data_IF_532055550235
#
_entry.id   IF_532055550235
#
_cell.length_a   1.000
_cell.length_b   1.000
_cell.length_c   1.000
_cell.angle_alpha   90.00
_cell.angle_beta   90.00
_cell.angle_gamma   90.00
#
_symmetry.space_group_name_H-M   'P 1'
#
loop_
_entity.id
_entity.type
_entity.pdbx_description
1 polymer ?
#
# COMPACT_ATOMS: atom_id res chain seq x y z
N UNK A 1 -7.64 -13.44 -15.50
CA UNK A 1 -8.43 -13.68 -14.43
C UNK A 1 -7.94 -13.07 -13.04
N UNK A 2 -6.91 -13.24 -12.66
CA UNK A 2 -6.11 -12.39 -11.38
C UNK A 2 -5.59 -11.08 -11.97
N UNK A 3 -5.42 -9.65 -11.71
CA UNK A 3 -4.89 -8.62 -11.82
C UNK A 3 -3.71 -8.06 -11.50
N UNK A 4 -3.49 -8.21 -9.76
CA UNK A 4 -2.74 -7.74 -9.04
C UNK A 4 -2.71 -8.18 -7.95
N UNK A 5 -2.63 -9.64 -7.78
CA UNK A 5 -2.40 -10.49 -6.76
C UNK A 5 -1.30 -10.10 -5.53
N UNK A 6 -1.06 -9.45 -4.10
CA UNK A 6 0.18 -9.15 -3.70
C UNK A 6 0.23 -10.47 -2.84
N UNK A 7 -0.75 -10.45 -1.95
CA UNK A 7 -0.53 -11.22 -0.92
C UNK A 7 -1.43 -12.64 -1.02
N UNK A 8 -0.93 -13.46 -0.64
CA UNK A 8 -1.85 -14.67 -0.15
C UNK A 8 -1.11 -15.81 0.72
N UNK A 9 -2.27 -16.38 1.42
CA UNK A 9 -1.81 -17.44 2.59
C UNK A 9 -2.96 -18.62 1.98
N UNK A 10 -2.58 -19.44 2.81
CA UNK A 10 -3.54 -20.74 3.30
C UNK A 10 -4.44 -20.58 4.72
N UNK A 11 -5.83 -21.31 4.34
CA UNK A 11 -6.88 -21.18 5.48
C UNK A 11 -6.65 -22.52 6.29
N UNK A 12 -6.89 -22.26 7.71
CA UNK A 12 -5.56 -23.05 8.37
C UNK A 12 -7.03 -24.34 8.53
N UNK A 13 -8.15 -23.89 8.52
CA UNK A 13 -9.08 -24.95 8.93
C UNK A 13 -9.98 -25.07 7.39
N UNK A 14 -9.51 -25.02 6.04
CA UNK A 14 -10.01 -25.53 4.81
C UNK A 14 -8.68 -25.91 3.66
N UNK A 15 -7.56 -25.79 4.25
CA UNK A 15 -6.43 -25.68 3.17
C UNK A 15 -6.91 -25.12 2.17
N UNK A 16 -7.68 -24.07 2.16
CA UNK A 16 -7.82 -22.95 1.05
C UNK A 16 -7.14 -21.77 0.95
N UNK A 17 -6.74 -21.58 -0.53
CA UNK A 17 -5.80 -20.32 -0.95
C UNK A 17 -6.59 -19.48 -1.66
N UNK A 18 -6.13 -18.48 -0.49
CA UNK A 18 -6.88 -16.59 -0.85
C UNK A 18 -5.81 -15.98 -1.21
N UNK A 19 -6.15 -14.81 -2.13
CA UNK A 19 -5.12 -13.88 -2.49
C UNK A 19 -6.12 -12.48 -2.12
N UNK A 20 -4.77 -11.26 -1.29
CA UNK A 20 -5.71 -9.76 -2.06
C UNK A 20 -5.56 -9.60 -3.59
N UNK A 21 -6.61 -8.66 -4.07
CA UNK A 21 -6.11 -8.36 -5.33
C UNK A 21 -6.32 -6.69 -5.90
N UNK A 22 -5.59 -6.26 -6.33
CA UNK A 22 -5.73 -4.59 -6.23
C UNK A 22 -6.32 -4.56 -7.67
N UNK A 23 -7.79 -3.88 -7.18
CA UNK A 23 -8.62 -2.94 -8.05
C UNK A 23 -7.61 -2.24 -9.33
N UNK A 24 -8.34 -2.01 -11.15
CA UNK A 24 -7.57 -0.91 -11.42
C UNK A 24 -7.48 0.34 -10.65
N UNK A 25 -6.80 1.26 -11.65
CA UNK A 25 -7.33 2.52 -11.11
C UNK A 25 -7.91 3.68 -12.18
N UNK A 26 -8.27 4.83 -11.82
CA UNK A 26 -9.11 5.93 -12.80
C UNK A 26 -10.32 5.84 -13.21
N UNK A 27 -11.02 5.19 -12.53
CA UNK A 27 -12.30 4.55 -12.72
C UNK A 27 -13.32 5.79 -11.77
N UNK A 28 -12.37 6.34 -11.06
CA UNK A 28 -13.52 6.95 -10.00
C UNK A 28 -13.44 6.91 -8.27
N UNK A 29 -13.54 7.37 -7.68
CA UNK A 29 -13.28 7.11 -6.35
C UNK A 29 -13.34 5.72 -5.65
N UNK A 30 -14.64 5.46 -6.03
CA UNK A 30 -15.50 4.41 -5.48
C UNK A 30 -15.91 2.97 -6.20
N UNK A 31 -14.76 3.28 -7.62
CA UNK A 31 -15.01 2.37 -8.47
C UNK A 31 -13.23 1.94 -9.14
N UNK A 32 -13.06 0.72 -9.42
CA UNK A 32 -13.27 -0.63 -9.12
C UNK A 32 -13.06 -1.27 -7.51
N UNK A 33 -13.57 -1.53 -6.85
CA UNK A 33 -13.13 -2.44 -5.42
C UNK A 33 -12.12 -3.50 -5.62
N UNK A 34 -11.61 -3.19 -4.61
CA UNK A 34 -10.53 -4.62 -4.82
C UNK A 34 -10.73 -5.07 -3.74
N UNK A 35 -10.09 -7.01 -3.86
CA UNK A 35 -10.69 -8.00 -4.32
C UNK A 35 -10.29 -8.68 -2.90
N UNK A 36 -10.57 -9.89 -2.28
CA UNK A 36 -10.08 -11.10 -1.51
C UNK A 36 -10.82 -12.36 -2.73
N UNK A 37 -9.97 -13.32 -3.19
CA UNK A 37 -10.31 -14.16 -3.65
C UNK A 37 -9.86 -15.14 -3.16
N UNK A 38 -10.72 -16.09 -3.33
CA UNK A 38 -10.98 -18.29 -3.16
C UNK A 38 -9.90 -18.56 -4.11
N UNK A 39 -8.86 -19.00 -4.29
CA UNK A 39 -8.10 -18.99 -5.54
C UNK A 39 -8.63 -20.53 -5.97
N UNK A 40 -9.26 -21.30 -7.08
CA UNK A 40 -9.61 -22.62 -7.46
C UNK A 40 -8.91 -22.58 -8.74
N UNK A 41 -8.06 -23.88 -9.00
CA UNK A 41 -7.06 -24.21 -10.46
C UNK A 41 -8.24 -24.13 -11.42
N UNK A 42 -8.23 -23.36 -12.08
CA UNK A 42 -8.98 -23.47 -13.77
C UNK A 42 -10.13 -22.27 -13.43
N UNK A 43 -10.10 -21.31 -12.39
CA UNK A 43 -11.37 -20.59 -12.77
C UNK A 43 -11.00 -19.16 -12.83
N UNK A 44 -11.86 -18.14 -13.29
CA UNK A 44 -11.26 -17.23 -14.00
C UNK A 44 -12.25 -15.82 -12.69
N UNK A 45 -11.25 -14.65 -12.92
CA UNK A 45 -11.50 -13.98 -11.30
C UNK A 45 -11.84 -12.43 -12.20
N UNK A 46 -11.82 -12.76 -13.83
CA UNK A 46 -12.32 -11.48 -14.27
C UNK A 46 -11.51 -10.52 -15.17
N UNK A 47 -10.53 -10.45 -14.57
CA UNK A 47 -9.52 -9.72 -14.83
C UNK A 47 -9.19 -9.97 -16.86
N UNK A 48 -9.14 -9.43 -17.45
CA UNK A 48 -9.28 -7.82 -17.97
C UNK A 48 -10.79 -7.43 -18.06
N UNK A 49 -12.01 -8.12 -18.32
CA UNK A 49 -13.05 -7.94 -18.30
C UNK A 49 -14.54 -7.63 -17.61
N UNK A 50 -14.03 -8.26 -16.36
CA UNK A 50 -14.42 -7.62 -15.23
C UNK A 50 -13.78 -6.85 -13.77
N UNK A 51 -14.15 -6.22 -13.53
CA UNK A 51 -13.67 -5.69 -11.77
C UNK A 51 -14.98 -6.21 -10.37
N UNK A 52 -14.67 -7.26 -10.17
CA UNK A 52 -15.50 -8.27 -9.54
C UNK A 52 -16.56 -8.73 -10.22
N UNK A 53 -17.87 -8.54 -9.71
CA UNK A 53 -19.05 -8.73 -10.56
C UNK A 53 -19.56 -7.50 -12.34
N UNK A 54 -18.64 -6.84 -12.19
CA UNK A 54 -19.37 -5.68 -13.00
C UNK A 54 -18.36 -5.63 -14.11
N UNK A 55 -18.79 -5.68 -15.39
CA UNK A 55 -18.02 -5.51 -16.96
C UNK A 55 -16.92 -4.57 -16.71
N UNK A 56 -16.09 -4.51 -16.87
CA UNK A 56 -15.19 -3.06 -16.79
C UNK A 56 -15.60 -2.61 -18.67
N UNK A 57 -15.85 -1.19 -18.04
CA UNK A 57 -15.88 -0.32 -19.43
C UNK A 57 -15.39 0.10 -20.43
N UNK A 58 -14.01 -0.49 -20.53
CA UNK A 58 -12.83 -0.33 -21.75
C UNK A 58 -13.00 -1.89 -22.10
N UNK A 59 -12.90 -2.94 -21.35
CA UNK A 59 -13.00 -3.82 -21.68
C UNK A 59 -14.01 -5.04 -21.86
N UNK A 60 -14.68 -4.82 -20.75
CA UNK A 60 -16.02 -5.93 -20.33
C UNK A 60 -16.58 -6.37 -22.55
N UNK A 61 -16.70 -5.39 -23.14
CA UNK A 61 -17.08 -5.60 -24.35
C UNK A 61 -16.37 -6.78 -25.24
N UNK A 62 -15.06 -6.94 -24.69
CA UNK A 62 -13.94 -7.68 -25.37
C UNK A 62 -13.94 -9.38 -24.95
N UNK A 63 -14.75 -9.91 -23.85
CA UNK A 63 -14.77 -10.63 -23.30
C UNK A 63 -14.82 -11.64 -24.82
N UNK A 64 -14.33 -12.91 -24.61
CA UNK A 64 -13.80 -13.79 -25.60
C UNK A 64 -15.37 -14.84 -25.02
N UNK A 65 -16.31 -15.44 -26.00
CA UNK A 65 -17.33 -16.31 -26.13
C UNK A 65 -16.47 -17.59 -25.77
N UNK A 66 -16.08 -18.11 -25.53
CA UNK A 66 -15.56 -19.14 -24.65
C UNK A 66 -14.51 -19.36 -23.27
N UNK A 67 -14.79 -18.22 -22.85
CA UNK A 67 -14.41 -18.03 -21.05
C UNK A 67 -15.04 -18.66 -20.46
N UNK A 68 -14.46 -19.24 -18.89
CA UNK A 68 -15.43 -19.50 -18.17
C UNK A 68 -16.23 -18.51 -17.76
N UNK A 69 -16.98 -18.82 -16.69
CA UNK A 69 -18.01 -18.10 -15.97
C UNK A 69 -16.84 -17.21 -14.65
N UNK A 70 -17.23 -16.16 -14.77
CA UNK A 70 -16.56 -15.48 -13.94
C UNK A 70 -16.33 -15.57 -12.44
N UNK A 71 -16.03 -15.44 -11.40
CA UNK A 71 -15.88 -15.96 -10.35
C UNK A 71 -15.87 -15.21 -9.73
N UNK A 72 -16.64 -14.31 -8.44
CA UNK A 72 -16.99 -12.67 -7.72
C UNK A 72 -15.48 -13.46 -6.34
N UNK A 73 -15.07 -12.09 -5.96
CA UNK A 73 -14.14 -12.49 -5.13
C UNK A 73 -15.96 -12.72 -3.59
N UNK A 74 -14.79 -13.64 -2.70
CA UNK A 74 -15.43 -13.55 -1.25
C UNK A 74 -15.27 -12.20 -0.28
N UNK A 75 -14.92 -11.42 -0.76
CA UNK A 75 -14.90 -10.31 -0.03
C UNK A 75 -14.38 -9.17 -0.98
N UNK A 76 -15.06 -8.09 -0.94
CA UNK A 76 -14.73 -7.04 -1.52
C UNK A 76 -14.33 -5.81 -0.52
N UNK A 77 -12.98 -5.41 -0.50
CA UNK A 77 -12.32 -4.43 -0.08
C UNK A 77 -12.82 -2.49 -0.71
N UNK A 78 -13.06 -1.80 0.46
CA UNK A 78 -13.30 -0.48 -0.53
C UNK A 78 -12.22 -0.46 -1.68
N UNK A 79 -12.73 0.39 -2.88
CA UNK A 79 -12.17 0.84 -4.07
C UNK A 79 -10.31 1.60 -3.47
N UNK A 80 -9.33 1.19 -4.37
CA UNK A 80 -8.37 2.04 -4.18
C UNK A 80 -7.40 1.67 -3.06
N UNK A 81 -7.99 0.79 -1.55
CA UNK A 81 -7.51 0.78 -0.66
C UNK A 81 -6.16 0.03 -0.60
N UNK A 82 -5.88 -0.15 -2.12
CA UNK A 82 -4.70 -1.29 -1.56
C UNK A 82 -4.37 -2.43 -1.21
N UNK A 83 -4.78 -3.81 -0.88
CA UNK A 83 -4.42 -5.06 0.19
C UNK A 83 -3.48 -5.51 -0.20
N UNK A 84 -2.42 -5.36 0.52
CA UNK A 84 -1.14 -6.44 0.43
C UNK A 84 -1.38 -7.95 0.49
N UNK A 85 -0.47 -7.58 1.82
CA UNK A 85 0.22 -9.12 2.52
C UNK A 85 -1.61 -9.56 3.38
N UNK A 86 -1.88 -10.73 3.42
CA UNK A 86 -2.57 -11.50 4.38
C UNK A 86 -2.05 -12.53 4.90
N UNK A 87 -2.56 -12.47 5.98
CA UNK A 87 -1.88 -13.58 6.83
C UNK A 87 -3.69 -14.71 7.68
N UNK A 88 -3.56 -15.49 7.67
CA UNK A 88 -4.80 -16.51 8.61
C UNK A 88 -4.02 -16.73 9.83
N UNK A 89 -4.59 -16.05 10.94
CA UNK A 89 -4.27 -16.52 12.50
C UNK A 89 -4.09 -17.82 12.56
N UNK A 90 -3.27 -18.45 13.44
CA UNK A 90 -3.30 -19.93 13.48
C UNK A 90 -3.25 -19.59 15.40
N UNK A 91 -3.15 -18.75 16.36
CA UNK A 91 -3.62 -18.53 17.90
C UNK A 91 -4.32 -18.05 18.09
N UNK A 92 -5.56 -18.34 17.91
CA UNK A 92 -6.67 -17.93 18.21
C UNK A 92 -7.18 -18.13 19.04
N UNK A 93 -7.93 -17.44 20.43
CA UNK A 93 -8.68 -17.88 21.57
C UNK A 93 -10.24 -18.22 20.98
N UNK A 94 -10.58 -19.64 20.91
CA UNK A 94 -11.65 -19.96 21.12
C UNK A 94 -12.20 -20.53 19.34
N UNK A 95 -11.18 -20.92 18.18
CA UNK A 95 -11.21 -21.32 16.57
C UNK A 95 -11.54 -20.46 16.59
N UNK A 96 -11.76 -19.67 16.36
CA UNK A 96 -12.21 -17.70 15.50
C UNK A 96 -11.22 -18.05 14.03
N UNK A 97 -12.30 -17.92 13.05
CA UNK A 97 -11.59 -18.15 11.53
C UNK A 97 -11.42 -16.85 11.01
N UNK A 98 -9.85 -16.33 11.13
CA UNK A 98 -9.69 -14.28 10.74
C UNK A 98 -8.80 -14.75 10.14
N UNK A 99 -8.50 -14.25 9.95
CA UNK A 99 -7.43 -13.09 9.12
C UNK A 99 -6.86 -11.71 9.50
N UNK A 100 -5.45 -11.31 9.21
CA UNK A 100 -5.20 -9.90 9.03
C UNK A 100 -4.75 -9.22 7.77
N UNK A 101 -5.56 -8.42 7.17
CA UNK A 101 -5.19 -7.37 5.83
C UNK A 101 -4.10 -6.65 6.44
N UNK A 102 -3.08 -6.20 5.42
CA UNK A 102 -2.72 -4.80 5.16
C UNK A 102 -3.00 -4.15 4.62
N UNK A 103 -4.24 -3.10 4.11
CA UNK A 103 -4.53 -2.08 3.40
C UNK A 103 -3.79 -1.02 3.71
N UNK A 104 -2.61 -1.23 2.63
CA UNK A 104 -1.67 0.00 2.01
C UNK A 104 -1.59 1.35 2.29
N UNK A 105 -3.00 1.55 1.11
CA UNK A 105 -3.77 2.82 1.47
C UNK A 105 -4.00 3.63 0.17
N UNK A 106 -4.95 4.16 -0.57
CA UNK A 106 -5.19 4.38 -1.67
C UNK A 106 -3.84 5.97 -1.86
N UNK A 107 -3.77 5.89 -3.20
CA UNK A 107 -3.36 7.24 -3.83
C UNK A 107 -4.36 7.41 -5.12
N UNK A 108 -5.12 7.15 -5.41
CA UNK A 108 -6.03 7.06 -6.20
C UNK A 108 -7.62 7.49 -5.74
N UNK A 109 -7.58 8.45 -4.91
CA UNK A 109 -8.80 8.67 -4.31
C UNK A 109 -8.92 10.47 -3.82
N UNK A 110 -9.97 11.01 -4.18
CA UNK A 110 -9.81 12.91 -3.26
C UNK A 110 -9.79 12.75 -2.18
N UNK A 111 -10.54 11.43 -1.13
CA UNK A 111 -9.99 11.27 -0.15
C UNK A 111 -9.19 10.43 0.64
N UNK A 112 -8.43 10.03 0.89
CA UNK A 112 -7.73 9.28 1.31
C UNK A 112 -8.67 7.65 2.20
N UNK A 113 -8.35 6.63 1.73
CA UNK A 113 -8.52 5.63 2.34
C UNK A 113 -7.91 4.03 2.49
N UNK A 114 -8.22 3.87 3.51
CA UNK A 114 -7.87 2.35 3.85
C UNK A 114 -6.10 2.69 4.81
N UNK A 115 -4.91 2.79 4.55
CA UNK A 115 -3.66 2.91 5.51
C UNK A 115 -4.01 2.23 6.92
N UNK A 116 -4.32 1.19 7.08
CA UNK A 116 -4.52 0.02 8.31
C UNK A 116 -4.32 -1.12 7.69
N UNK A 117 -4.15 -2.13 9.09
CA UNK A 117 -4.51 -3.53 9.10
C UNK A 117 -5.45 -3.72 9.12
N UNK A 118 -6.62 -4.65 8.58
CA UNK A 118 -8.26 -5.20 8.79
C UNK A 118 -8.05 -6.38 9.74
N UNK A 119 -9.14 -6.75 10.53
CA UNK A 119 -9.39 -8.40 10.44
C UNK A 119 -10.87 -8.95 9.39
N UNK A 120 -10.44 -9.83 9.12
CA UNK A 120 -11.44 -10.21 8.04
C UNK A 120 -11.75 -11.58 9.05
N UNK A 121 -13.28 -11.92 9.51
CA UNK A 121 -13.37 -12.79 10.54
C UNK A 121 -14.82 -13.33 9.25
N UNK A 122 -15.00 -14.98 9.26
CA UNK A 122 -14.83 -15.88 8.60
C UNK A 122 -16.53 -16.43 9.69
N UNK A 123 -17.98 -16.16 9.27
CA UNK A 123 -18.61 -16.50 9.95
C UNK A 123 -19.41 -18.04 9.38
N UNK A 124 -20.24 -19.19 10.55
CA UNK A 124 -20.52 -20.11 10.22
C UNK A 124 -21.39 -19.82 8.85
N UNK A 125 -22.19 -18.81 8.51
CA UNK A 125 -23.02 -18.92 6.95
C UNK A 125 -21.96 -18.60 5.89
N UNK A 126 -20.49 -18.48 6.34
CA UNK A 126 -19.57 -18.07 5.35
C UNK A 126 -19.57 -16.67 4.74
N UNK A 127 -19.93 -15.69 5.63
CA UNK A 127 -19.92 -14.45 5.00
C UNK A 127 -18.43 -13.63 6.10
N UNK A 128 -18.06 -13.22 5.60
CA UNK A 128 -16.89 -12.20 5.96
C UNK A 128 -17.02 -11.16 6.35
N UNK A 129 -16.97 -11.02 7.77
CA UNK A 129 -17.06 -9.48 8.39
C UNK A 129 -15.38 -8.85 8.63
N UNK A 130 -15.64 -7.41 7.86
CA UNK A 130 -14.26 -7.00 8.04
C UNK A 130 -14.32 -5.69 9.40
N UNK A 131 -13.04 -5.47 10.12
CA UNK A 131 -13.24 -5.06 11.48
C UNK A 131 -11.54 -4.10 11.09
N UNK A 132 -11.38 -3.13 11.75
CA UNK A 132 -10.25 -2.04 12.17
C UNK A 132 -9.67 -2.94 13.17
N UNK A 133 -8.42 -3.58 12.83
CA UNK A 133 -7.74 -3.96 13.54
C UNK A 133 -6.14 -3.04 14.14
N UNK A 134 -5.95 -2.36 13.11
CA UNK A 134 -4.44 -1.70 13.66
C UNK A 134 -4.54 -0.94 12.98
N UNK A 135 -5.24 1.03 13.32
CA UNK A 135 -5.16 2.29 12.93
C UNK A 135 -4.41 3.00 13.18
N UNK A 136 -4.53 4.36 12.81
CA UNK A 136 -3.69 5.29 12.87
C UNK A 136 -2.07 5.61 12.06
N UNK A 137 -2.13 5.22 11.27
CA UNK A 137 -1.46 5.07 9.87
C UNK A 137 -1.54 6.39 9.18
N UNK A 138 -2.83 6.90 9.09
CA UNK A 138 -3.53 8.09 8.65
C UNK A 138 -4.37 8.60 9.80
N UNK A 139 -4.13 9.90 10.23
CA UNK A 139 -5.01 10.58 11.08
C UNK A 139 -5.00 12.16 10.22
N UNK A 140 -6.13 12.17 9.60
CA UNK A 140 -6.84 13.58 9.39
C UNK A 140 -6.18 13.35 7.74
N UNK A 141 -5.54 14.75 7.57
CA UNK A 141 -4.36 14.66 6.30
C UNK A 141 -2.88 13.97 6.42
N UNK A 142 -2.89 13.75 7.47
CA UNK A 142 -1.36 13.25 7.88
C UNK A 142 -0.78 12.10 7.91
N UNK A 143 -0.32 11.60 7.02
CA UNK A 143 0.03 10.18 6.81
C UNK A 143 1.48 9.65 7.80
N UNK A 144 1.36 8.80 8.84
CA UNK A 144 2.52 8.36 9.58
C UNK A 144 2.90 7.18 9.23
N UNK A 145 2.25 6.69 8.21
CA UNK A 145 3.16 5.21 7.67
C UNK A 145 1.89 4.65 6.58
N UNK A 146 2.04 3.18 6.20
CA UNK A 146 1.59 2.54 4.99
C UNK A 146 2.23 0.95 5.10
N UNK A 147 0.82 0.10 6.06
CA UNK A 147 1.61 -0.96 5.71
C UNK A 147 1.46 -2.06 5.03
N UNK A 148 2.30 -3.11 4.78
CA UNK A 148 2.34 -3.93 3.57
C UNK A 148 2.62 -4.86 3.34
N UNK A 149 2.90 -5.93 4.61
CA UNK A 149 2.60 -7.16 5.49
C UNK A 149 2.22 -7.78 6.72
N UNK A 150 1.85 -9.09 7.29
CA UNK A 150 1.43 -9.03 8.48
C UNK A 150 2.03 -10.39 8.36
N UNK A 151 2.60 -11.02 9.70
CA UNK A 151 3.18 -11.88 10.00
C UNK A 151 2.88 -12.57 11.64
N UNK A 152 2.05 -13.70 11.68
CA UNK A 152 2.25 -14.03 12.74
C UNK A 152 3.01 -15.06 13.82
N UNK A 153 3.91 -14.71 14.35
CA UNK A 153 4.73 -16.02 15.03
C UNK A 153 4.57 -16.59 15.80
N UNK A 154 5.30 -17.65 16.14
CA UNK A 154 4.92 -19.10 16.85
C UNK A 154 4.39 -18.49 17.59
N UNK A 155 4.77 -17.84 18.50
CA UNK A 155 4.19 -17.35 20.12
C UNK A 155 2.99 -16.64 20.27
N UNK A 156 2.25 -16.36 18.82
CA UNK A 156 1.21 -15.42 18.31
C UNK A 156 1.10 -13.91 19.03
N UNK A 157 2.69 -13.50 18.69
CA UNK A 157 3.21 -11.77 18.13
C UNK A 157 2.76 -11.67 16.87
N UNK A 158 2.32 -10.43 16.63
CA UNK A 158 1.62 -10.19 15.29
C UNK A 158 2.86 -8.63 15.05
N UNK A 159 3.29 -9.27 14.03
CA UNK A 159 4.01 -8.33 13.33
C UNK A 159 3.80 -7.76 11.70
N UNK A 160 3.85 -6.28 11.72
CA UNK A 160 3.61 -5.39 10.52
C UNK A 160 4.87 -4.99 10.20
N UNK A 161 4.59 -4.88 9.05
CA UNK A 161 5.98 -4.39 8.03
C UNK A 161 5.25 -2.85 7.44
N UNK A 162 5.50 -1.92 7.44
CA UNK A 162 5.69 -0.67 6.96
C UNK A 162 6.99 0.29 5.75
N UNK A 163 6.68 0.01 4.62
CA UNK A 163 7.61 0.65 3.75
C UNK A 163 7.70 2.17 3.64
N UNK A 164 6.40 2.64 3.99
CA UNK A 164 6.49 4.60 4.09
C UNK A 164 7.06 4.95 5.20
N UNK A 165 7.23 4.56 6.29
CA UNK A 165 7.88 4.72 7.97
C UNK A 165 8.92 4.15 8.35
N UNK A 166 9.34 2.99 7.01
CA UNK A 166 11.08 2.24 7.00
C UNK A 166 11.02 1.27 8.57
N UNK A 167 9.23 0.91 9.00
CA UNK A 167 9.27 0.50 10.21
C UNK A 167 9.29 -1.16 10.06
N UNK A 168 8.81 -2.54 11.28
CA UNK A 168 8.26 -3.00 11.56
C UNK A 168 7.39 -3.06 13.32
N UNK A 169 6.41 -3.04 13.14
CA UNK A 169 5.52 -2.89 14.46
C UNK A 169 5.55 -3.85 14.72
N UNK A 170 5.52 -4.29 16.14
CA UNK A 170 5.20 -5.44 16.87
C UNK A 170 4.00 -5.11 17.60
N UNK A 171 2.87 -6.21 17.96
CA UNK A 171 1.67 -6.21 18.69
C UNK A 171 1.59 -7.03 19.17
N UNK A 172 1.58 -7.05 20.43
CA UNK A 172 1.22 -8.07 21.18
C UNK A 172 -0.14 -7.86 22.69
N UNK A 173 -0.48 -8.89 22.93
CA UNK A 173 -1.64 -8.79 23.76
C UNK A 173 -1.29 -8.36 25.23
N UNK A 174 -1.69 -8.24 26.15
CA UNK A 174 -0.92 -7.45 27.32
C UNK A 174 -1.63 -5.73 28.13
N UNK A 175 -1.44 -5.57 28.94
CA UNK A 175 -1.34 -4.29 29.52
C UNK A 175 -0.09 -4.02 28.94
N UNK A 176 0.26 -3.08 28.30
CA UNK A 176 1.41 -1.91 28.01
C UNK A 176 1.82 -1.13 28.60
N UNK A 177 3.21 -1.73 29.32
CA UNK A 177 3.85 -0.76 29.56
C UNK A 177 4.52 0.06 28.12
N UNK A 178 4.37 0.95 28.57
CA UNK A 178 4.73 2.19 27.35
C UNK A 178 6.29 2.57 27.18
N UNK A 179 6.86 1.07 26.60
CA UNK A 179 8.17 1.10 26.82
C UNK A 179 8.17 1.22 25.34
N UNK A 180 7.74 2.59 24.40
CA UNK A 180 8.50 2.92 23.24
C UNK A 180 10.16 2.46 23.33
N UNK A 181 10.32 1.10 22.00
CA UNK A 181 11.79 0.99 22.07
C UNK A 181 12.14 2.60 21.22
N UNK A 182 12.76 3.26 21.58
CA UNK A 182 12.73 4.74 21.30
C UNK A 182 13.71 4.28 19.96
N UNK A 183 13.51 3.50 18.84
CA UNK A 183 14.09 3.88 17.69
C UNK A 183 14.63 4.76 17.31
N UNK A 184 15.68 4.38 17.68
CA UNK A 184 16.71 5.75 17.44
C UNK A 184 16.63 6.43 16.20
N UNK A 185 16.22 7.70 16.23
CA UNK A 185 15.52 8.65 14.69
C UNK A 185 16.83 8.47 14.44
N UNK A 186 17.52 8.30 13.54
CA UNK A 186 18.45 8.62 12.23
C UNK A 186 17.94 10.10 12.27
N UNK A 187 19.15 11.19 12.92
CA UNK A 187 19.48 12.46 12.61
C UNK A 187 19.59 12.38 11.12
N UNK A 188 18.95 12.92 10.24
CA UNK A 188 19.31 13.20 8.85
C UNK A 188 19.15 14.38 8.71
N UNK A 189 21.08 15.08 8.05
CA UNK A 189 21.08 16.53 7.96
C UNK A 189 19.82 17.52 7.64
N UNK A 190 19.50 18.40 8.20
CA UNK A 190 18.33 19.56 7.99
C UNK A 190 19.03 19.44 6.68
N UNK A 191 17.85 20.22 5.67
CA UNK A 191 18.17 20.86 4.31
C UNK A 191 18.91 21.86 3.86
N UNK A 192 18.89 22.48 4.84
CA UNK A 192 20.23 24.07 5.23
C UNK A 192 21.75 23.33 5.45
N UNK A 193 21.91 22.62 6.22
CA UNK A 193 23.06 21.63 6.22
C UNK A 193 23.99 20.65 4.90
N UNK A 194 22.23 20.29 4.52
CA UNK A 194 22.67 19.72 3.23
C UNK A 194 23.77 20.70 2.42
N UNK A 195 22.69 21.68 2.20
CA UNK A 195 23.25 22.95 0.80
C UNK A 195 24.06 23.90 2.08
N UNK A 196 25.03 23.61 3.09
CA UNK A 196 25.74 24.55 3.40
C UNK A 196 27.36 24.55 2.70
N UNK A 197 27.08 23.52 1.64
CA UNK A 197 28.45 23.47 1.21
C UNK A 197 28.57 24.54 0.04
N UNK A 198 27.36 25.10 -0.56
CA UNK A 198 27.54 26.22 -1.40
C UNK A 198 27.24 27.04 -1.44
N UNK A 199 27.70 28.32 -2.11
CA UNK A 199 27.25 29.74 -1.78
C UNK A 199 25.91 30.06 -2.11
N UNK A 200 25.83 31.25 -1.32
CA UNK A 200 24.32 31.89 -1.89
C UNK A 200 23.89 31.51 -3.51
N UNK A 201 24.61 32.08 -4.11
CA UNK A 201 24.43 32.38 -5.46
C UNK A 201 24.35 30.44 -6.10
N UNK A 202 25.53 29.99 -6.19
CA UNK A 202 25.09 28.55 -6.08
C UNK A 202 23.71 28.06 -5.63
N UNK A 203 23.33 28.12 -4.36
CA UNK A 203 22.10 27.45 -3.85
C UNK A 203 20.89 28.46 -5.09
N UNK A 204 21.35 29.58 -5.02
CA UNK A 204 20.02 29.97 -5.92
C UNK A 204 19.94 29.26 -7.52
N UNK A 205 20.89 28.98 -7.89
CA UNK A 205 21.16 28.33 -9.46
C UNK A 205 20.77 26.70 -8.96
N UNK A 206 21.12 25.98 -8.20
CA UNK A 206 20.01 25.09 -7.77
C UNK A 206 18.99 24.97 -7.80
N UNK A 207 18.44 25.69 -7.06
CA UNK A 207 16.53 25.79 -7.08
C UNK A 207 15.87 26.24 -8.29
N UNK A 208 16.15 26.91 -8.86
CA UNK A 208 15.59 27.32 -10.38
C UNK A 208 15.97 26.01 -11.27
N UNK A 209 17.35 25.44 -11.54
CA UNK A 209 17.38 24.03 -12.48
C UNK A 209 16.08 23.02 -11.18
N UNK A 210 16.17 22.90 -10.26
CA UNK A 210 15.15 21.80 -9.46
C UNK A 210 13.69 22.29 -10.07
N UNK A 211 13.40 23.25 -9.81
CA UNK A 211 12.18 24.46 -10.22
C UNK A 211 12.01 23.49 -11.85
N UNK A 212 12.49 24.03 -12.44
CA UNK A 212 12.72 23.93 -13.51
C UNK A 212 12.53 21.95 -14.51
N UNK A 213 13.42 21.70 -13.70
CA UNK A 213 12.98 19.84 -13.70
C UNK A 213 11.75 19.19 -13.04
N UNK A 214 11.46 20.07 -11.90
CA UNK A 214 10.25 19.53 -11.22
C UNK A 214 8.91 19.98 -12.25
N UNK A 215 8.78 21.21 -13.04
CA UNK A 215 7.69 21.68 -14.09
C UNK A 215 7.98 20.49 -15.40
N UNK A 216 9.42 20.45 -16.15
CA UNK A 216 9.31 20.03 -17.42
C UNK A 216 9.37 18.60 -17.16
N UNK A 217 9.34 17.78 -15.85
CA UNK A 217 8.94 16.36 -15.67
C UNK A 217 7.80 16.28 -15.27
N UNK A 218 6.65 16.88 -15.00
CA UNK A 218 5.33 17.15 -14.44
C UNK A 218 5.31 16.16 -13.31
N UNK A 219 6.37 16.76 -12.22
CA UNK A 219 6.45 16.03 -11.10
C UNK A 219 4.82 16.69 -10.21
N UNK A 220 4.53 17.87 -10.10
CA UNK A 220 3.64 17.81 -9.56
C UNK A 220 2.20 17.53 -10.14
N UNK A 221 2.13 16.90 -11.01
CA UNK A 221 1.01 15.77 -11.39
C UNK A 221 0.39 14.51 -10.47
N UNK A 222 1.91 14.60 -9.91
CA UNK A 222 1.75 13.29 -8.32
C UNK A 222 1.44 14.19 -7.50
N UNK A 223 2.91 14.96 -7.07
CA UNK A 223 3.03 15.86 -5.71
C UNK A 223 2.24 16.51 -5.30
N UNK A 224 1.38 17.44 -5.92
CA UNK A 224 0.24 18.39 -5.82
C UNK A 224 -1.00 17.49 -5.00
N UNK A 225 -1.08 15.77 -5.27
CA UNK A 225 -1.96 15.42 -4.70
C UNK A 225 -2.67 15.01 -3.21
N UNK A 226 -3.55 15.32 -2.48
CA UNK A 226 -3.09 15.16 -1.02
C UNK A 226 -2.82 13.90 -0.52
N UNK A 227 -3.10 12.94 -1.18
CA UNK A 227 -2.66 11.26 -1.26
C UNK A 227 -1.19 10.95 -1.15
N UNK A 228 -0.60 11.76 -2.14
CA UNK A 228 0.94 11.08 -2.39
C UNK A 228 1.64 12.49 -1.37
N UNK A 229 2.99 11.64 -1.00
CA UNK A 229 3.69 12.18 -0.11
C UNK A 229 4.45 13.58 -0.83
N UNK A 230 4.12 14.86 0.42
CA UNK A 230 4.73 15.93 -0.31
C UNK A 230 6.30 16.23 0.07
N UNK A 231 6.49 16.83 -1.02
CA UNK A 231 8.17 17.27 -1.17
C UNK A 231 8.68 17.71 0.82
N UNK A 232 7.96 18.66 1.18
CA UNK A 232 8.18 19.01 2.31
C UNK A 232 8.90 18.01 2.93
N UNK A 233 8.72 16.87 3.11
CA UNK A 233 9.35 15.98 4.12
C UNK A 233 10.85 15.60 4.07
N UNK A 234 10.76 15.55 2.66
CA UNK A 234 11.91 14.45 1.65
C UNK A 234 13.12 15.30 2.76
N UNK A 235 13.34 16.21 3.16
CA UNK A 235 14.82 16.02 3.41
C UNK A 235 15.15 15.75 4.84
N UNK A 236 13.91 15.61 5.62
CA UNK A 236 13.60 14.38 6.70
C UNK A 236 13.96 13.13 6.85
N UNK A 237 13.45 13.07 5.22
CA UNK A 237 14.10 10.92 5.16
C UNK A 237 15.01 10.61 4.36
N UNK A 238 15.69 11.48 3.40
CA UNK A 238 17.24 11.30 2.71
C UNK A 238 17.88 12.53 2.69
N UNK A 239 19.48 11.57 2.55
CA UNK A 239 20.37 12.86 2.79
C UNK A 239 20.26 12.97 1.02
N UNK A 240 21.18 13.62 0.75
CA UNK A 240 21.40 13.93 -1.35
C UNK A 240 21.83 12.71 -1.63
N UNK A 241 22.97 12.27 -0.99
CA UNK A 241 23.31 10.54 -2.05
C UNK A 241 21.89 9.48 -2.11
N UNK A 242 21.26 9.80 -0.86
CA UNK A 242 19.84 8.29 -1.08
C UNK A 242 18.98 8.77 -1.54
N UNK A 243 18.76 9.91 -2.03
CA UNK A 243 17.99 10.70 -2.81
C UNK A 243 18.35 11.02 -4.10
N UNK A 244 19.44 11.05 -4.40
CA UNK A 244 19.85 10.69 -5.39
C UNK A 244 19.66 9.12 -6.30
N UNK A 245 20.27 8.14 -5.35
CA UNK A 245 20.07 6.62 -5.58
C UNK A 245 18.72 6.36 -5.53
N UNK A 246 17.21 7.06 -4.74
CA UNK A 246 16.01 6.99 -5.15
C UNK A 246 16.18 7.35 -6.73
N UNK A 247 16.28 8.47 -7.21
CA UNK A 247 15.42 8.86 -8.55
C UNK A 247 16.05 7.53 -9.68
N UNK A 248 17.41 6.85 -9.23
CA UNK A 248 18.06 5.33 -9.69
C UNK A 248 16.52 4.54 -10.19
N UNK A 249 16.24 4.30 -8.92
CA UNK A 249 15.26 2.86 -8.60
C UNK A 249 13.91 3.80 -7.67
N UNK A 250 13.46 4.40 -8.54
CA UNK A 250 12.15 5.03 -7.50
C UNK A 250 11.23 4.24 -6.95
N UNK A 251 10.63 3.71 -5.93
CA UNK A 251 9.47 3.23 -5.26
C UNK A 251 8.15 3.92 -6.09
N UNK A 252 7.56 2.06 -6.67
CA UNK A 252 6.06 2.40 -7.10
C UNK A 252 4.97 3.48 -6.45
N UNK A 253 4.28 4.39 -7.04
CA UNK A 253 3.93 4.28 -8.03
C UNK A 253 4.83 5.66 -8.90
N UNK A 254 5.92 6.19 -8.10
CA UNK A 254 6.69 6.68 -8.85
C UNK A 254 7.62 6.56 -9.85
N UNK A 255 7.51 6.94 -10.80
CA UNK A 255 7.98 7.12 -12.78
C UNK A 255 9.30 6.84 -12.34
N UNK A 256 10.22 6.01 -12.77
CA UNK A 256 11.61 6.43 -13.32
C UNK A 256 11.74 7.01 -14.42
N UNK A 257 12.45 8.36 -13.85
CA UNK A 257 12.68 9.20 -15.05
C UNK A 257 14.45 9.01 -15.90
N UNK A 258 15.29 9.41 -17.06
CA UNK A 258 15.89 9.49 -17.13
C UNK A 258 16.55 10.85 -17.00
N UNK A 259 17.84 11.09 -15.50
CA UNK A 259 18.14 12.06 -15.40
C UNK A 259 19.82 11.69 -15.11
N UNK A 260 20.18 12.66 -16.02
CA UNK A 260 21.58 12.61 -15.68
C UNK A 260 22.34 12.70 -14.18
N UNK A 261 23.91 12.62 -14.08
CA UNK A 261 24.22 12.50 -12.27
C UNK A 261 24.20 14.05 -12.26
N UNK A 262 24.24 15.04 -13.08
CA UNK A 262 24.08 16.94 -12.68
C UNK A 262 22.14 17.05 -12.57
N UNK A 263 21.65 16.19 -12.74
CA UNK A 263 20.35 16.38 -12.41
C UNK A 263 19.58 15.46 -11.33
N UNK A 264 20.10 14.35 -10.95
CA UNK A 264 20.10 13.96 -9.86
C UNK A 264 20.40 14.42 -8.66
#
# INVERSE_FOLDING_TARGET
GLRNSVGFDWAPWSDALYATDNGRDLLGDNFPPCELNRIEKGSFYGWPYFNATTPDPDFGHRLPENMPANRPPVHEFRAHNAPLGIRFLQHQDNDEKMALVALHGSWNRSEPDGYKVVALRWLDDGDIVEDDFLVGFLQGSDLHGRPVDVVEAADGRIFVSDDYAGRIYLIRSGQGDDQRAAVASRKLPSAGEALAAYSPDQRQALLEQGEQLYQSKACDSCHALPTIRHLESVSARYNLAELADFFLAPTPPMPRFELDAGQR
#
